data_IF_380716092955
#
_entry.id   IF_380716092955
#
_cell.length_a   1.000
_cell.length_b   1.000
_cell.length_c   1.000
_cell.angle_alpha   90.00
_cell.angle_beta   90.00
_cell.angle_gamma   90.00
#
_symmetry.space_group_name_H-M   'P 1'
#
loop_
_entity.id
_entity.type
_entity.pdbx_description
1 polymer ?
#
# COMPACT_ATOMS: atom_id res chain seq x y z
N UNK A 1 -31.47 19.51 -13.66
CA UNK A 1 -32.20 19.79 -12.24
C UNK A 1 -31.29 18.69 -11.54
N UNK A 2 -30.19 19.68 -10.87
CA UNK A 2 -29.18 18.31 -10.04
C UNK A 2 -29.86 18.06 -8.22
N UNK A 3 -30.03 17.23 -8.09
CA UNK A 3 -30.19 16.83 -6.78
C UNK A 3 -29.43 17.56 -5.39
N UNK A 4 -29.86 18.18 -4.59
CA UNK A 4 -29.34 19.17 -3.50
C UNK A 4 -27.84 17.99 -2.49
N UNK A 5 -27.64 17.13 -2.79
CA UNK A 5 -26.84 16.49 -1.39
C UNK A 5 -25.75 16.81 -1.90
N UNK A 6 -25.13 17.22 -2.77
CA UNK A 6 -23.62 17.26 -3.06
C UNK A 6 -23.00 18.85 -2.33
N UNK A 7 -23.56 20.11 -2.33
CA UNK A 7 -23.32 21.18 -2.29
C UNK A 7 -22.55 21.77 -0.76
N UNK A 8 -22.65 20.11 0.34
CA UNK A 8 -22.57 20.30 1.59
C UNK A 8 -21.16 20.13 2.15
N UNK A 9 -20.17 19.84 1.01
CA UNK A 9 -18.91 19.69 0.56
C UNK A 9 -18.23 20.42 1.89
N UNK A 10 -18.20 21.75 1.63
CA UNK A 10 -17.45 22.78 1.95
C UNK A 10 -17.65 23.54 3.56
N UNK A 11 -18.44 23.04 4.00
CA UNK A 11 -18.86 23.85 5.28
C UNK A 11 -18.68 22.39 6.09
N UNK A 12 -18.59 20.80 5.44
CA UNK A 12 -18.26 19.73 6.52
C UNK A 12 -16.89 20.11 7.09
N UNK A 13 -15.73 20.51 6.36
CA UNK A 13 -14.25 20.43 6.81
C UNK A 13 -14.38 21.21 8.21
N UNK A 14 -14.86 22.20 8.12
CA UNK A 14 -15.11 23.09 9.50
C UNK A 14 -15.82 22.06 11.18
N UNK A 15 -16.58 21.57 10.16
CA UNK A 15 -17.50 20.67 11.74
C UNK A 15 -17.07 19.33 11.94
N UNK A 16 -16.24 18.94 10.71
CA UNK A 16 -15.49 17.48 10.69
C UNK A 16 -14.51 17.56 12.17
N UNK A 17 -13.59 18.66 11.87
CA UNK A 17 -12.50 18.88 13.14
C UNK A 17 -12.99 19.07 14.08
N UNK A 18 -14.67 19.44 14.37
CA UNK A 18 -15.04 19.80 16.33
C UNK A 18 -15.59 18.15 16.31
N UNK A 19 -16.16 17.43 15.54
CA UNK A 19 -16.48 15.83 15.41
C UNK A 19 -15.25 15.13 15.91
N UNK A 20 -14.32 15.14 14.97
CA UNK A 20 -13.01 14.45 15.59
C UNK A 20 -12.62 14.63 16.68
N UNK A 21 -12.52 16.00 17.49
CA UNK A 21 -12.11 15.71 18.98
C UNK A 21 -12.88 15.07 19.94
N UNK A 22 -14.33 15.08 19.61
CA UNK A 22 -15.31 14.30 20.62
C UNK A 22 -15.47 13.22 20.78
N UNK A 23 -14.94 12.26 20.03
CA UNK A 23 -14.85 10.89 19.37
C UNK A 23 -12.93 10.05 19.46
N UNK A 24 -12.35 10.59 19.17
CA UNK A 24 -10.54 9.75 19.59
C UNK A 24 -10.82 9.59 20.90
N UNK A 25 -11.21 9.41 22.20
CA UNK A 25 -11.33 8.57 23.31
C UNK A 25 -12.40 7.59 23.55
N UNK A 26 -13.32 7.26 22.69
CA UNK A 26 -14.43 6.18 22.58
C UNK A 26 -13.55 5.02 21.62
N UNK A 27 -13.77 4.11 21.99
CA UNK A 27 -14.02 2.73 21.62
C UNK A 27 -15.22 2.75 20.26
N UNK A 28 -15.03 1.91 19.19
CA UNK A 28 -16.64 1.70 18.28
C UNK A 28 -17.28 1.05 18.82
N UNK A 29 -16.75 0.36 19.65
CA UNK A 29 -17.48 -1.05 20.70
C UNK A 29 -18.51 -0.17 21.66
N UNK A 30 -17.78 0.95 22.01
CA UNK A 30 -18.36 1.81 23.02
C UNK A 30 -19.51 2.45 22.65
N UNK A 31 -19.37 3.25 21.26
CA UNK A 31 -19.93 3.81 20.53
C UNK A 31 -21.30 2.99 19.80
N UNK A 32 -21.10 2.10 19.67
CA UNK A 32 -22.49 1.14 19.42
C UNK A 32 -23.28 0.69 20.86
N UNK A 33 -22.20 0.46 21.78
CA UNK A 33 -23.54 0.15 23.32
C UNK A 33 -24.31 1.54 23.58
N UNK A 34 -23.10 2.59 23.64
CA UNK A 34 -24.17 4.07 23.64
C UNK A 34 -25.35 4.21 22.68
N UNK A 35 -25.24 3.61 21.26
CA UNK A 35 -26.20 4.02 20.44
C UNK A 35 -27.29 2.79 21.03
N UNK A 36 -27.22 2.15 22.11
CA UNK A 36 -28.11 0.87 22.18
C UNK A 36 -28.38 -0.19 21.22
N UNK A 37 -27.18 -0.31 20.21
CA UNK A 37 -27.29 -1.64 19.35
C UNK A 37 -27.27 -2.92 19.68
N UNK A 38 -26.66 -3.18 21.02
CA UNK A 38 -26.70 -3.61 21.96
C UNK A 38 -26.46 -3.64 23.41
N UNK A 39 -26.53 -4.69 24.99
CA UNK A 39 -26.44 -4.26 26.04
C UNK A 39 -25.58 -5.41 26.22
N UNK A 40 -25.16 -4.87 27.59
CA UNK A 40 -24.59 -5.38 28.12
C UNK A 40 -24.70 -5.79 29.92
N UNK A 41 -24.71 -6.94 30.73
CA UNK A 41 -24.90 -6.74 32.24
C UNK A 41 -24.02 -6.67 32.97
N UNK A 42 -23.03 -6.39 32.48
CA UNK A 42 -21.60 -6.05 33.26
C UNK A 42 -20.39 -4.94 32.50
N UNK A 43 -21.18 -3.27 32.25
CA UNK A 43 -20.15 -3.09 31.53
C UNK A 43 -19.25 -3.13 31.08
N UNK A 44 -17.88 -2.71 31.94
CA UNK A 44 -16.75 -2.60 31.53
C UNK A 44 -15.56 -3.65 31.27
N UNK A 45 -15.74 -5.35 32.32
CA UNK A 45 -15.47 -6.23 31.90
C UNK A 45 -15.73 -6.97 30.60
N UNK A 46 -17.04 -7.16 30.25
CA UNK A 46 -17.53 -8.01 28.96
C UNK A 46 -17.36 -7.16 27.92
N UNK A 47 -16.89 -5.83 27.79
CA UNK A 47 -16.84 -4.35 26.77
C UNK A 47 -15.11 -4.91 26.39
N UNK A 48 -14.17 -5.11 27.39
CA UNK A 48 -12.61 -5.67 27.52
C UNK A 48 -12.83 -7.16 26.88
N UNK A 49 -13.48 -7.87 26.77
CA UNK A 49 -13.33 -9.15 26.34
C UNK A 49 -13.91 -8.76 24.92
N UNK A 50 -14.98 -8.40 24.66
CA UNK A 50 -15.15 -7.61 23.08
C UNK A 50 -14.39 -7.11 22.18
N UNK A 51 -13.78 -6.36 22.93
CA UNK A 51 -12.22 -5.46 22.40
C UNK A 51 -11.05 -6.42 22.16
N UNK A 52 -10.93 -7.35 23.17
CA UNK A 52 -9.98 -8.37 22.78
C UNK A 52 -10.10 -9.41 21.44
N UNK A 53 -11.53 -9.43 21.86
CA UNK A 53 -11.84 -10.55 20.63
C UNK A 53 -11.75 -9.81 18.89
N UNK A 54 -12.15 -7.82 19.26
CA UNK A 54 -12.10 -7.75 18.44
C UNK A 54 -10.22 -7.45 17.50
N UNK A 55 -9.58 -7.56 18.19
CA UNK A 55 -8.48 -7.41 17.90
C UNK A 55 -7.65 -8.45 17.81
N UNK A 56 -8.21 -9.75 18.23
CA UNK A 56 -7.96 -11.32 17.81
C UNK A 56 -8.60 -11.07 16.14
N UNK A 57 -9.45 -10.78 15.82
CA UNK A 57 -10.50 -11.13 14.62
C UNK A 57 -9.82 -9.82 13.87
N UNK A 58 -9.14 -8.74 14.05
CA UNK A 58 -8.43 -7.85 13.18
C UNK A 58 -7.17 -8.30 12.90
N UNK A 59 -6.55 -9.45 13.45
CA UNK A 59 -5.19 -10.05 13.66
C UNK A 59 -5.23 -10.83 12.36
N UNK A 60 -6.22 -11.90 12.58
CA UNK A 60 -6.85 -12.62 11.82
C UNK A 60 -6.90 -12.21 10.19
N UNK A 61 -8.18 -11.24 10.05
CA UNK A 61 -8.62 -10.26 8.74
C UNK A 61 -6.79 -10.07 8.09
N UNK A 62 -5.89 -9.48 8.75
CA UNK A 62 -4.76 -9.10 8.21
C UNK A 62 -4.21 -10.07 7.80
N UNK A 63 -3.88 -11.44 8.26
CA UNK A 63 -3.34 -12.57 7.59
C UNK A 63 -4.37 -13.23 6.45
N UNK A 64 -5.18 -12.80 6.60
CA UNK A 64 -6.39 -13.68 5.32
C UNK A 64 -7.09 -12.64 4.72
N UNK A 65 -6.55 -11.48 4.32
CA UNK A 65 -7.02 -10.59 3.65
C UNK A 65 -7.96 -10.92 2.69
N UNK A 66 -8.30 -12.11 2.02
CA UNK A 66 -9.44 -12.11 0.96
C UNK A 66 -11.00 -12.66 1.84
N UNK A 67 -10.66 -12.41 3.11
CA UNK A 67 -12.06 -12.89 3.44
C UNK A 67 -12.52 -11.74 4.33
N UNK A 68 -11.89 -10.52 3.97
CA UNK A 68 -12.43 -8.78 4.04
C UNK A 68 -13.62 -8.23 3.64
N UNK A 69 -14.11 -8.97 2.12
CA UNK A 69 -15.00 -8.52 1.45
C UNK A 69 -16.58 -9.48 2.35
N UNK A 70 -16.21 -10.53 3.16
CA UNK A 70 -17.28 -11.58 3.37
C UNK A 70 -17.86 -10.98 4.61
N UNK A 71 -16.55 -10.31 5.61
CA UNK A 71 -16.93 -10.22 6.72
C UNK A 71 -17.53 -8.57 6.91
N UNK A 72 -17.33 -7.62 6.11
CA UNK A 72 -18.15 -6.47 5.37
C UNK A 72 -19.21 -6.48 4.97
N UNK A 73 -19.10 -7.27 4.39
CA UNK A 73 -20.90 -7.49 3.90
C UNK A 73 -21.68 -8.14 4.73
N UNK A 74 -21.34 -9.22 6.21
CA UNK A 74 -21.47 -9.74 7.11
C UNK A 74 -22.27 -8.34 8.01
N UNK A 75 -21.16 -7.36 8.27
CA UNK A 75 -21.12 -6.40 9.20
C UNK A 75 -21.98 -5.32 8.90
N UNK A 76 -22.52 -5.33 7.53
CA UNK A 76 -23.22 -4.30 7.38
C UNK A 76 -25.04 -4.99 7.30
N UNK A 77 -24.99 -5.78 7.33
CA UNK A 77 -26.05 -6.47 7.51
C UNK A 77 -26.90 -6.79 8.91
N UNK A 78 -27.70 -5.87 9.28
CA UNK A 78 -28.29 -6.41 10.45
C UNK A 78 -29.98 -7.32 10.56
N UNK A 79 -30.23 -7.89 9.40
CA UNK A 79 -31.22 -8.98 8.81
C UNK A 79 -30.57 -10.58 8.90
N UNK A 80 -28.71 -10.72 9.31
CA UNK A 80 -27.89 -11.80 8.82
C UNK A 80 -28.96 -12.98 9.46
N UNK A 81 -28.72 -14.18 9.65
CA UNK A 81 -28.89 -14.85 9.82
C UNK A 81 -28.12 -15.61 11.03
N UNK A 82 -28.22 -16.13 12.22
CA UNK A 82 -27.22 -16.88 13.52
C UNK A 82 -26.40 -17.94 12.83
N UNK A 83 -26.91 -18.34 11.56
CA UNK A 83 -26.21 -19.40 10.92
C UNK A 83 -25.06 -19.64 9.77
N UNK A 84 -25.27 -18.36 9.79
CA UNK A 84 -24.08 -17.30 8.86
C UNK A 84 -22.45 -17.77 8.90
N UNK A 85 -22.17 -18.14 8.16
CA UNK A 85 -20.76 -18.68 8.28
C UNK A 85 -20.02 -18.01 9.22
N UNK A 86 -19.71 -16.53 8.79
CA UNK A 86 -18.69 -15.83 9.41
C UNK A 86 -19.19 -15.29 10.66
N UNK A 87 -20.84 -15.76 11.28
CA UNK A 87 -21.45 -15.16 12.23
C UNK A 87 -21.06 -16.51 13.37
N UNK A 88 -21.23 -17.53 12.87
CA UNK A 88 -21.11 -18.37 13.58
C UNK A 88 -18.61 -18.74 14.21
N UNK A 89 -18.30 -18.48 13.05
CA UNK A 89 -17.07 -18.16 13.81
C UNK A 89 -16.86 -17.28 14.33
N UNK A 90 -16.90 -15.64 14.09
CA UNK A 90 -16.73 -14.85 15.13
C UNK A 90 -17.52 -15.21 16.39
N UNK A 91 -18.42 -15.32 16.55
CA UNK A 91 -19.00 -16.47 17.82
C UNK A 91 -17.90 -17.07 18.64
N UNK A 92 -17.65 -17.67 17.79
CA UNK A 92 -16.35 -18.99 18.61
C UNK A 92 -15.11 -18.04 19.60
N UNK A 93 -14.52 -17.09 18.08
CA UNK A 93 -13.37 -16.04 19.05
C UNK A 93 -14.46 -15.34 19.96
N UNK A 94 -15.45 -14.92 20.25
CA UNK A 94 -15.79 -14.46 21.29
C UNK A 94 -15.80 -15.41 22.26
N UNK A 95 -16.45 -16.61 22.25
CA UNK A 95 -16.09 -17.18 23.47
C UNK A 95 -15.32 -17.56 24.09
N UNK A 96 -13.89 -17.65 23.21
CA UNK A 96 -12.63 -18.15 23.94
C UNK A 96 -12.26 -16.87 25.39
N UNK A 97 -12.70 -15.67 24.97
CA UNK A 97 -12.95 -14.45 25.77
C UNK A 97 -13.74 -14.63 26.86
N UNK A 98 -15.20 -14.85 26.23
CA UNK A 98 -16.48 -14.57 27.21
C UNK A 98 -17.26 -15.85 26.66
N UNK A 99 -17.06 -16.96 27.86
CA UNK A 99 -17.61 -18.01 27.94
C UNK A 99 -19.15 -18.24 28.15
N UNK A 100 -19.78 -17.29 28.48
CA UNK A 100 -21.03 -17.62 29.10
C UNK A 100 -22.07 -16.25 28.00
N UNK A 101 -21.36 -16.23 27.26
CA UNK A 101 -22.38 -15.31 26.18
C UNK A 101 -23.75 -15.81 25.92
N UNK A 102 -23.82 -17.23 25.70
CA UNK A 102 -25.03 -18.04 25.42
C UNK A 102 -25.60 -18.49 26.49
N UNK A 103 -25.47 -18.45 27.55
CA UNK A 103 -26.22 -18.62 29.12
C UNK A 103 -27.07 -17.36 28.95
N UNK A 104 -26.53 -16.10 28.76
CA UNK A 104 -27.13 -15.06 28.77
C UNK A 104 -28.57 -14.80 27.58
N UNK A 105 -28.08 -15.28 26.50
CA UNK A 105 -28.76 -15.21 25.33
C UNK A 105 -28.60 -16.12 24.29
N UNK A 106 -29.75 -17.17 24.71
CA UNK A 106 -30.17 -18.88 23.89
C UNK A 106 -30.44 -18.70 22.42
N UNK A 107 -30.56 -17.32 22.00
CA UNK A 107 -30.66 -16.96 20.46
C UNK A 107 -28.99 -16.13 19.85
N UNK A 108 -28.88 -16.17 18.77
CA UNK A 108 -27.33 -15.88 18.16
C UNK A 108 -27.28 -14.55 18.67
N UNK A 109 -26.20 -13.83 19.43
CA UNK A 109 -26.15 -12.63 19.59
C UNK A 109 -25.60 -11.60 18.70
N UNK A 110 -26.31 -11.36 17.62
CA UNK A 110 -25.95 -11.22 16.40
C UNK A 110 -25.32 -9.77 16.25
N UNK A 111 -26.75 -8.74 17.24
CA UNK A 111 -25.90 -7.70 17.26
C UNK A 111 -24.45 -7.11 18.11
N UNK A 112 -24.20 -7.90 18.80
CA UNK A 112 -22.78 -7.98 19.90
C UNK A 112 -22.16 -8.59 18.25
N UNK A 113 -21.76 -9.70 18.06
CA UNK A 113 -20.99 -10.56 16.98
C UNK A 113 -20.77 -9.18 15.62
N UNK A 114 -21.91 -8.62 15.31
CA UNK A 114 -21.65 -7.57 14.18
C UNK A 114 -20.76 -6.52 14.82
N UNK A 115 -20.87 -5.51 15.78
CA UNK A 115 -20.22 -4.95 16.88
C UNK A 115 -18.89 -5.06 16.40
N UNK A 116 -18.63 -6.89 17.04
CA UNK A 116 -16.99 -6.79 17.18
C UNK A 116 -16.54 -7.00 15.72
N UNK A 117 -16.89 -7.24 14.77
CA UNK A 117 -17.09 -7.59 13.23
C UNK A 117 -16.68 -5.71 13.03
N UNK A 118 -17.43 -5.19 13.01
CA UNK A 118 -17.28 -3.61 12.34
C UNK A 118 -16.29 -2.68 13.23
N UNK A 119 -15.88 -3.21 15.02
CA UNK A 119 -14.80 -2.62 15.57
C UNK A 119 -13.58 -2.90 14.67
N UNK A 120 -13.46 -3.93 14.10
CA UNK A 120 -12.18 -5.12 13.83
C UNK A 120 -11.71 -4.65 12.21
N UNK A 121 -12.82 -4.28 11.39
CA UNK A 121 -12.76 -3.85 10.41
C UNK A 121 -12.45 -2.18 10.35
N UNK A 122 -12.95 -1.78 11.24
CA UNK A 122 -12.58 0.04 11.69
C UNK A 122 -11.11 -0.18 12.43
N UNK A 123 -10.37 -1.34 12.70
CA UNK A 123 -8.85 -1.00 13.19
C UNK A 123 -7.93 -1.45 11.74
N UNK A 124 -8.70 -2.59 11.18
CA UNK A 124 -7.51 -2.67 9.86
C UNK A 124 -7.53 -1.96 8.90
N UNK A 125 -8.65 -1.28 8.96
CA UNK A 125 -9.19 -0.15 7.53
C UNK A 125 -8.81 0.91 7.63
N UNK A 126 -7.99 1.41 8.73
CA UNK A 126 -7.38 2.22 9.64
C UNK A 126 -5.90 2.56 9.27
N UNK A 127 -5.28 1.31 9.53
CA UNK A 127 -3.99 1.29 9.81
C UNK A 127 -3.26 0.41 8.68
N UNK A 128 -4.35 -0.20 7.76
CA UNK A 128 -3.75 -0.81 6.55
C UNK A 128 -4.45 -0.50 5.04
N UNK A 129 -3.73 0.19 4.15
CA UNK A 129 -4.07 0.56 2.54
C UNK A 129 -5.10 -0.48 1.91
N UNK A 130 -4.41 -1.51 1.50
CA UNK A 130 -5.12 -2.28 1.34
C UNK A 130 -6.13 -3.17 1.78
N UNK A 131 -6.37 -3.57 3.10
CA UNK A 131 -7.35 -3.55 4.08
C UNK A 131 -8.49 -2.35 3.86
N UNK A 132 -7.90 -1.39 4.03
CA UNK A 132 -9.10 0.20 3.69
C UNK A 132 -9.86 0.05 2.74
N UNK A 133 -8.91 0.04 1.10
CA UNK A 133 -9.65 -0.27 -0.03
C UNK A 133 -10.79 -1.16 -0.29
N UNK A 134 -10.35 -2.25 0.12
CA UNK A 134 -11.30 -3.70 0.01
C UNK A 134 -12.38 -3.65 0.68
N UNK A 135 -12.47 -2.85 2.18
CA UNK A 135 -13.57 -2.37 3.09
C UNK A 135 -14.34 -1.29 2.39
N UNK A 136 -13.67 -0.78 1.56
CA UNK A 136 -14.38 0.28 1.02
C UNK A 136 -15.15 -0.16 0.02
N UNK A 137 -14.43 -0.17 -0.82
CA UNK A 137 -15.05 -1.26 -2.13
C UNK A 137 -16.23 -1.83 -2.02
N UNK A 138 -15.67 -2.95 -0.95
CA UNK A 138 -17.41 -3.85 -0.84
C UNK A 138 -18.64 -3.43 -0.34
N UNK A 139 -18.23 -2.32 1.25
CA UNK A 139 -19.15 -1.67 1.92
C UNK A 139 -19.54 -0.68 0.82
N UNK A 140 -18.99 0.40 0.02
CA UNK A 140 -20.25 1.00 -0.92
C UNK A 140 -21.32 0.53 -1.96
N UNK A 141 -20.84 -0.57 -2.13
CA UNK A 141 -21.40 -1.62 -3.20
C UNK A 141 -22.97 -2.34 -2.40
N UNK A 142 -23.03 -2.43 -0.73
CA UNK A 142 -23.93 -3.04 -0.40
C UNK A 142 -24.42 -1.74 0.32
N UNK A 143 -23.68 -1.12 0.89
CA UNK A 143 -24.57 -0.06 2.19
C UNK A 143 -25.64 0.71 1.78
N UNK A 144 -25.72 1.24 0.28
CA UNK A 144 -27.16 1.96 -0.34
C UNK A 144 -28.46 0.65 0.15
N UNK A 145 -28.23 -0.39 0.52
CA UNK A 145 -28.92 -1.09 0.11
C UNK A 145 -29.44 -1.59 1.76
N UNK A 146 -28.43 -1.81 2.73
CA UNK A 146 -28.59 -1.75 4.03
C UNK A 146 -29.56 -1.43 4.65
N UNK A 147 -30.44 -2.20 5.17
CA UNK A 147 -31.15 -1.39 6.42
C UNK A 147 -30.79 -1.26 7.96
N UNK A 148 -29.80 -0.63 8.27
CA UNK A 148 -29.08 -0.38 9.33
C UNK A 148 -29.87 0.35 10.84
N UNK A 149 -30.96 1.09 9.99
CA UNK A 149 -31.42 1.62 11.38
C UNK A 149 -30.63 2.57 12.31
N UNK A 150 -30.61 2.41 13.73
CA UNK A 150 -29.97 3.33 14.40
C UNK A 150 -28.37 3.14 14.36
N UNK A 151 -28.32 1.72 13.67
CA UNK A 151 -26.20 2.12 13.59
C UNK A 151 -25.80 3.14 12.49
N UNK A 152 -26.81 3.24 11.80
CA UNK A 152 -26.47 4.03 10.05
C UNK A 152 -25.17 5.20 10.43
N UNK A 153 -26.08 5.91 11.73
CA UNK A 153 -24.47 7.38 11.47
C UNK A 153 -23.36 6.44 12.04
N UNK A 154 -23.16 6.10 12.81
CA UNK A 154 -22.02 5.05 12.70
C UNK A 154 -21.47 4.40 11.92
N UNK A 155 -21.80 3.73 11.59
CA UNK A 155 -21.18 2.68 10.21
C UNK A 155 -21.48 3.51 9.30
N UNK A 156 -22.00 4.71 8.66
CA UNK A 156 -21.57 5.72 7.67
C UNK A 156 -20.46 6.41 8.02
N UNK A 157 -20.34 7.16 9.76
CA UNK A 157 -18.56 7.33 9.96
C UNK A 157 -17.21 6.68 10.46
N UNK A 158 -17.99 5.38 10.27
CA UNK A 158 -16.48 4.09 10.08
C UNK A 158 -16.56 3.93 8.78
N UNK A 159 -17.06 3.67 7.72
CA UNK A 159 -17.37 3.91 5.98
C UNK A 159 -16.49 5.60 5.78
N UNK A 160 -16.52 6.48 6.12
CA UNK A 160 -16.49 7.48 5.60
C UNK A 160 -14.67 7.65 6.04
N UNK A 161 -14.55 7.55 7.21
CA UNK A 161 -13.09 7.36 7.49
C UNK A 161 -11.95 7.13 6.85
N UNK A 162 -12.36 5.26 7.05
CA UNK A 162 -11.54 4.18 6.08
C UNK A 162 -12.23 4.70 4.26
N UNK A 163 -12.61 5.49 4.17
CA UNK A 163 -12.98 5.76 2.79
C UNK A 163 -11.89 7.08 2.43
N UNK A 164 -12.03 8.01 3.39
CA UNK A 164 -11.38 9.00 3.11
C UNK A 164 -9.67 8.54 2.75
N UNK A 165 -9.38 8.00 4.35
CA UNK A 165 -8.06 7.19 4.15
C UNK A 165 -7.88 6.19 2.92
N UNK A 166 -8.36 5.12 2.43
CA UNK A 166 -8.57 4.77 0.94
C UNK A 166 -7.86 5.96 -0.40
N UNK A 167 -8.91 7.12 -0.20
CA UNK A 167 -8.79 7.83 -1.11
C UNK A 167 -7.58 8.58 -1.49
N UNK A 168 -7.02 8.41 0.00
CA UNK A 168 -6.24 9.83 -0.04
C UNK A 168 -4.60 9.43 -0.46
N UNK A 169 -5.02 7.70 -0.17
CA UNK A 169 -4.01 6.89 -0.64
C UNK A 169 -3.48 6.58 -2.64
N UNK A 170 -5.19 6.12 -2.59
CA UNK A 170 -5.15 6.17 -3.72
C UNK A 170 -4.61 7.68 -4.82
N UNK A 171 -5.03 8.71 -4.16
CA UNK A 171 -4.63 10.29 -4.96
C UNK A 171 -3.23 10.19 -5.02
N UNK A 172 -2.41 9.52 -3.72
CA UNK A 172 -0.80 9.80 -3.70
C UNK A 172 -0.35 9.04 -4.99
N UNK A 173 -0.80 7.36 -5.09
CA UNK A 173 -0.14 6.76 -5.97
C UNK A 173 -0.44 7.18 -7.90
N UNK A 174 -1.52 8.09 -7.42
CA UNK A 174 -2.03 8.29 -8.99
C UNK A 174 -1.59 10.04 -8.89
N UNK A 175 -1.12 10.33 -8.22
CA UNK A 175 -0.73 11.88 -8.37
C UNK A 175 0.42 11.77 -9.92
N UNK A 176 0.00 13.18 -10.51
CA UNK A 176 1.63 13.86 -11.17
C UNK A 176 2.96 13.91 -9.94
N UNK A 177 3.88 13.44 -10.48
CA UNK A 177 5.09 14.14 -9.75
C UNK A 177 5.12 15.51 -10.31
N UNK A 178 4.87 16.37 -9.31
CA UNK A 178 5.13 17.90 -9.47
C UNK A 178 6.33 18.26 -9.85
N UNK A 179 7.47 17.50 -8.68
CA UNK A 179 8.33 18.24 -9.10
C UNK A 179 9.09 17.66 -10.31
N UNK A 180 9.59 18.60 -10.98
CA UNK A 180 11.17 18.47 -12.43
C UNK A 180 11.83 17.55 -11.74
N UNK A 181 11.98 16.40 -12.06
CA UNK A 181 13.06 15.95 -12.11
C UNK A 181 14.60 16.74 -12.09
N UNK A 182 15.11 17.06 -10.94
CA UNK A 182 16.17 18.07 -10.71
C UNK A 182 17.55 17.04 -10.31
N UNK A 183 18.41 16.77 -11.44
CA UNK A 183 19.61 15.64 -11.26
C UNK A 183 20.56 16.28 -10.08
N UNK A 184 20.76 16.09 -8.49
CA UNK A 184 21.52 16.66 -7.60
C UNK A 184 23.01 15.97 -7.98
N UNK A 185 23.67 16.35 -8.57
CA UNK A 185 24.65 15.66 -8.83
C UNK A 185 25.34 16.16 -7.23
N UNK A 186 26.41 15.19 -6.43
CA UNK A 186 27.17 15.30 -5.45
C UNK A 186 28.43 16.07 -5.92
N UNK A 187 28.88 16.74 -4.82
CA UNK A 187 30.35 17.12 -4.76
C UNK A 187 31.30 16.73 -4.60
N UNK A 188 32.13 15.89 -6.10
CA UNK A 188 33.45 15.35 -5.49
C UNK A 188 34.30 16.01 -4.80
N UNK A 189 34.52 16.08 -3.26
CA UNK A 189 35.30 15.99 -2.11
C UNK A 189 36.97 15.29 -2.33
N UNK A 190 37.62 15.87 -2.83
CA UNK A 190 39.01 14.45 -3.22
C UNK A 190 39.55 15.01 -1.46
N UNK A 191 39.94 14.85 -0.65
CA UNK A 191 40.54 14.77 0.44
C UNK A 191 42.22 14.31 0.34
N UNK A 192 43.00 14.90 -0.13
CA UNK A 192 44.48 15.03 -0.20
C UNK A 192 45.04 13.88 1.16
N UNK A 193 45.85 12.99 1.29
CA UNK A 193 46.59 12.68 2.46
C UNK A 193 47.15 14.04 2.60
N UNK A 194 47.50 14.17 3.96
CA UNK A 194 48.55 14.87 4.59
C UNK A 194 50.10 14.74 4.65
N UNK A 195 50.15 15.04 3.87
CA UNK A 195 52.19 14.91 3.34
C UNK A 195 52.96 15.11 4.86
N UNK A 196 53.09 14.38 5.59
CA UNK A 196 53.82 15.14 7.07
C UNK A 196 55.32 15.25 6.76
N UNK A 197 55.58 15.86 7.57
CA UNK A 197 57.00 16.56 7.34
C UNK A 197 58.20 15.40 7.10
N UNK A 198 58.88 15.49 6.27
CA UNK A 198 59.77 14.44 6.19
C UNK A 198 61.12 14.68 6.52
N UNK A 199 61.33 13.87 7.96
CA UNK A 199 62.49 14.53 8.58
C UNK A 199 63.78 13.65 8.34
N UNK A 200 64.93 14.41 7.82
CA UNK A 200 66.05 13.73 7.59
C UNK A 200 66.87 13.25 8.98
N UNK A 201 67.38 11.99 8.86
CA UNK A 201 68.19 11.44 10.91
C UNK A 201 69.35 12.44 10.57
N UNK A 202 69.29 13.24 10.58
CA UNK A 202 70.60 14.49 10.65
C UNK A 202 71.44 13.66 11.83
N UNK A 203 71.30 13.26 12.96
CA UNK A 203 71.80 12.51 14.11
C UNK A 203 72.45 11.10 13.13
N UNK A 204 71.73 10.78 12.93
CA UNK A 204 72.68 9.63 12.45
C UNK A 204 73.43 9.81 11.52
N UNK A 205 73.55 10.60 10.16
CA UNK A 205 73.83 11.59 9.04
C UNK A 205 75.58 11.86 10.15
N UNK A 206 75.00 12.88 10.94
CA UNK A 206 76.27 13.38 11.95
C UNK A 206 77.14 12.21 12.89
N UNK A 207 76.08 11.29 12.82
CA UNK A 207 77.26 10.30 13.51
C UNK A 207 77.93 9.52 12.52
N UNK A 208 77.39 9.33 10.94
CA UNK A 208 78.57 9.45 9.90
C UNK A 208 79.86 10.18 9.98
N UNK A 209 79.45 11.36 9.82
CA UNK A 209 80.57 12.66 10.32
C UNK A 209 81.40 12.69 11.18
N UNK A 210 81.18 11.90 12.39
CA UNK A 210 81.87 11.66 13.44
C UNK A 210 83.11 10.95 13.06
N UNK A 211 84.30 10.90 12.27
CA UNK A 211 85.41 10.58 11.88
C UNK A 211 86.11 10.63 13.38
N UNK A 212 86.80 9.55 14.27
CA UNK A 212 87.13 9.83 15.24
C UNK A 212 88.47 10.74 15.03
N UNK A 213 88.09 12.01 16.11
CA UNK A 213 89.55 13.14 15.88
C UNK A 213 91.44 12.37 15.35
N UNK A 214 91.31 13.04 14.13
CA UNK A 214 92.71 12.94 13.60
C UNK A 214 93.49 13.35 14.84
N UNK A 215 93.96 12.71 15.37
CA UNK A 215 94.91 13.15 16.37
C UNK A 215 96.61 13.27 15.60
N UNK A 216 96.23 15.19 15.88
CA UNK A 216 97.24 15.43 14.65
C UNK A 216 98.67 15.07 16.19
N UNK A 217 99.44 13.84 15.73
CA UNK A 217 100.81 13.77 16.59
C UNK A 217 101.61 15.13 16.16
N UNK A 218 101.58 15.18 17.37
CA UNK A 218 103.32 16.58 16.81
C UNK A 218 104.51 15.79 17.15
N UNK A 219 105.10 16.20 16.57
CA UNK A 219 106.75 15.58 16.33
C UNK A 219 107.16 13.89 16.17
N UNK A 220 107.79 13.93 14.95
CA UNK A 220 108.88 13.06 14.61
C UNK A 220 108.86 11.56 14.50
N UNK A 221 108.26 11.10 12.72
CA UNK A 221 108.45 9.80 13.04
C UNK A 221 107.85 9.03 11.74
N UNK A 222 107.96 7.98 10.84
CA UNK A 222 106.49 7.80 9.83
C UNK A 222 105.45 7.23 10.30
N UNK A 223 104.65 7.72 9.94
CA UNK A 223 103.34 6.22 10.09
C UNK A 223 102.24 7.15 9.52
N UNK A 224 102.24 7.13 8.06
CA UNK A 224 101.19 7.61 7.26
C UNK A 224 100.30 6.59 7.04
N UNK A 225 99.77 5.56 8.45
CA UNK A 225 98.66 5.08 8.12
C UNK A 225 96.90 5.59 8.82
N UNK A 226 97.02 6.03 9.83
CA UNK A 226 96.08 6.98 10.11
C UNK A 226 95.07 8.00 9.18
N UNK A 227 95.42 8.61 7.84
CA UNK A 227 95.14 9.56 7.12
C UNK A 227 94.32 8.65 6.08
N UNK A 228 94.59 7.19 5.80
CA UNK A 228 94.19 6.59 5.10
C UNK A 228 92.71 5.92 5.13
N UNK A 229 92.51 5.91 6.82
CA UNK A 229 91.53 5.04 7.43
C UNK A 229 90.55 5.83 7.22
N UNK A 230 91.00 7.15 7.99
CA UNK A 230 90.01 8.31 7.97
C UNK A 230 89.56 9.12 6.45
N UNK A 231 90.01 8.50 5.17
CA UNK A 231 89.43 9.15 4.18
C UNK A 231 88.78 7.78 3.43
N UNK A 232 89.07 6.36 3.85
CA UNK A 232 88.52 5.46 3.07
C UNK A 232 86.96 5.33 4.24
N UNK A 233 86.76 5.72 5.24
CA UNK A 233 85.53 5.77 5.92
C UNK A 233 84.68 7.01 5.48
N UNK A 234 85.33 8.26 5.26
CA UNK A 234 84.50 9.46 4.28
C UNK A 234 84.68 8.92 3.01
N UNK A 235 84.81 8.03 2.74
CA UNK A 235 84.67 7.94 1.29
C UNK A 235 83.59 6.45 1.03
N UNK A 236 83.05 5.69 2.01
CA UNK A 236 82.70 4.62 2.03
C UNK A 236 81.45 4.46 3.20
N UNK A 237 81.79 5.26 4.40
CA UNK A 237 80.77 5.59 5.39
C UNK A 237 79.75 5.98 5.14
N UNK A 238 80.23 7.99 4.92
CA UNK A 238 79.59 8.83 4.92
C UNK A 238 78.65 8.76 3.51
N UNK A 239 79.00 8.44 2.17
CA UNK A 239 78.12 8.43 0.92
C UNK A 239 76.85 7.07 1.62
N UNK A 240 77.19 6.31 2.22
CA UNK A 240 75.88 4.82 2.45
C UNK A 240 75.02 5.55 3.77
N UNK A 241 75.48 6.12 4.65
CA UNK A 241 74.92 7.01 5.91
C UNK A 241 73.60 7.56 5.29
N UNK A 242 74.04 8.84 3.89
CA UNK A 242 73.46 10.08 2.95
C UNK A 242 72.26 8.48 2.67
N UNK A 243 72.72 7.91 1.79
CA UNK A 243 71.89 6.75 0.90
C UNK A 243 71.11 6.27 1.41
N UNK A 244 71.31 5.84 2.94
CA UNK A 244 70.66 5.27 3.72
C UNK A 244 69.61 6.29 4.76
N UNK A 245 69.68 7.52 4.76
CA UNK A 245 69.30 8.52 4.91
C UNK A 245 68.27 8.81 4.00
N UNK A 246 68.58 8.74 3.47
CA UNK A 246 67.62 9.29 2.31
C UNK A 246 66.50 7.93 1.74
N UNK A 247 66.69 6.71 1.81
CA UNK A 247 66.07 5.43 1.79
C UNK A 247 65.25 5.78 2.51
N UNK A 248 65.94 5.73 3.50
CA UNK A 248 64.49 5.96 4.83
C UNK A 248 63.52 7.30 4.98
N UNK A 249 63.78 8.35 4.64
CA UNK A 249 63.06 9.16 3.94
C UNK A 249 62.30 9.07 2.96
N UNK A 250 62.44 8.13 2.27
CA UNK A 250 61.70 7.69 0.86
C UNK A 250 60.72 6.63 1.06
N UNK A 251 61.37 5.93 2.11
CA UNK A 251 60.57 5.06 2.96
C UNK A 251 58.78 5.62 3.69
N UNK A 252 59.37 5.88 4.44
CA UNK A 252 58.75 6.94 5.06
C UNK A 252 57.89 7.52 4.67
N UNK A 253 58.32 8.69 3.20
CA UNK A 253 57.04 8.86 2.35
C UNK A 253 56.24 8.10 1.65
N UNK A 254 57.05 7.02 1.02
CA UNK A 254 56.27 6.16 0.19
C UNK A 254 54.90 5.26 1.36
N UNK A 255 55.62 4.80 2.39
CA UNK A 255 54.47 4.53 3.53
C UNK A 255 53.33 5.18 3.92
N UNK A 256 53.27 6.43 3.76
CA UNK A 256 52.19 7.53 4.24
C UNK A 256 51.53 7.97 2.99
N UNK A 257 51.12 7.44 1.97
CA UNK A 257 50.29 7.12 0.71
C UNK A 257 49.27 6.29 1.24
N UNK A 258 48.58 6.57 1.77
CA UNK A 258 47.05 5.90 2.24
C UNK A 258 46.44 6.35 0.89
N UNK A 259 46.17 5.35 0.06
CA UNK A 259 45.27 5.55 -1.43
C UNK A 259 43.59 5.74 -0.60
N UNK A 260 43.40 4.95 0.06
CA UNK A 260 42.73 4.15 0.64
C UNK A 260 41.24 5.42 1.22
N UNK A 261 41.66 6.83 1.59
CA UNK A 261 40.81 7.73 1.69
C UNK A 261 40.35 8.45 0.40
N UNK A 262 41.32 8.12 -0.77
CA UNK A 262 40.80 8.72 -2.46
C UNK A 262 39.85 7.83 -2.57
N UNK A 263 39.94 6.07 -2.69
CA UNK A 263 39.09 4.95 -2.81
C UNK A 263 37.61 5.58 -2.51
N UNK A 264 37.79 5.93 -0.84
CA UNK A 264 36.71 5.98 -0.21
C UNK A 264 35.63 7.12 -0.66
N UNK A 265 36.63 8.12 -1.34
CA UNK A 265 35.73 9.50 -1.13
C UNK A 265 34.98 9.42 -2.75
N UNK A 266 35.72 8.42 -3.81
CA UNK A 266 35.29 8.25 -5.09
C UNK A 266 34.38 7.01 -4.97
N UNK A 267 34.65 6.22 -4.27
CA UNK A 267 33.10 5.36 -3.66
C UNK A 267 31.58 5.95 -3.15
N UNK A 268 32.27 6.97 -2.18
CA UNK A 268 30.85 7.51 -1.35
C UNK A 268 30.26 8.94 -2.58
N UNK A 269 31.45 9.10 -3.53
CA UNK A 269 30.97 10.36 -4.69
C UNK A 269 29.37 9.31 -5.92
N UNK A 270 29.60 7.58 -6.13
CA UNK A 270 29.06 6.91 -6.72
C UNK A 270 28.22 6.74 -6.37
N UNK A 271 28.49 6.16 -4.88
CA UNK A 271 27.05 5.75 -4.24
C UNK A 271 26.31 6.89 -3.72
N UNK A 272 26.29 8.24 -3.69
CA UNK A 272 25.63 9.19 -3.37
C UNK A 272 24.85 9.90 -5.02
N UNK A 273 25.62 9.63 -6.16
CA UNK A 273 25.31 9.84 -7.16
C UNK A 273 24.39 8.90 -7.78
N UNK A 274 24.40 7.61 -7.56
CA UNK A 274 23.55 6.29 -7.51
C UNK A 274 22.34 6.48 -7.05
N UNK A 275 21.91 7.04 -5.78
CA UNK A 275 21.69 7.25 -5.16
C UNK A 275 20.47 8.71 -5.72
N UNK A 276 20.65 10.01 -6.25
CA UNK A 276 20.33 10.88 -6.82
C UNK A 276 19.53 10.28 -8.02
N UNK A 277 20.45 9.21 -9.12
CA UNK A 277 19.83 8.88 -10.03
C UNK A 277 18.87 7.80 -9.81
N UNK A 278 18.91 7.06 -8.89
CA UNK A 278 17.65 6.17 -8.81
C UNK A 278 16.30 6.74 -7.86
N UNK A 279 16.88 8.37 -7.36
CA UNK A 279 15.28 8.99 -7.01
C UNK A 279 14.88 9.28 -8.35
N UNK A 280 15.63 10.25 -8.92
CA UNK A 280 15.10 10.84 -10.11
C UNK A 280 14.82 10.08 -11.29
N UNK A 281 15.05 8.93 -11.76
CA UNK A 281 14.48 7.75 -12.51
C UNK A 281 13.51 7.54 -12.03
N UNK A 282 12.96 6.58 -10.73
CA UNK A 282 12.00 6.63 -9.82
C UNK A 282 10.69 7.47 -10.12
N UNK A 283 10.88 9.08 -10.21
CA UNK A 283 9.88 10.06 -10.02
C UNK A 283 9.36 10.18 -11.06
N UNK A 284 10.40 9.74 -12.69
CA UNK A 284 10.28 10.07 -13.81
C UNK A 284 9.23 9.02 -14.14
N UNK A 285 9.88 7.92 -14.23
CA UNK A 285 8.91 6.57 -14.51
C UNK A 285 7.54 6.42 -13.54
N UNK A 286 7.27 6.98 -12.12
CA UNK A 286 5.85 7.28 -11.74
C UNK A 286 5.23 8.00 -12.74
N UNK A 287 5.79 9.07 -12.98
CA UNK A 287 4.74 9.85 -13.48
C UNK A 287 4.63 9.76 -14.92
N UNK A 288 5.29 9.46 -15.66
CA UNK A 288 5.44 8.45 -16.84
C UNK A 288 4.05 7.34 -17.19
N UNK A 289 4.38 6.72 -16.11
CA UNK A 289 2.91 5.45 -15.52
C UNK A 289 1.74 6.17 -15.31
N UNK A 290 1.71 7.06 -15.04
CA UNK A 290 0.35 8.05 -14.50
C UNK A 290 -0.14 8.80 -15.80
N UNK A 291 0.56 9.31 -16.23
CA UNK A 291 0.03 9.68 -17.85
C UNK A 291 -0.08 8.53 -18.39
N UNK A 292 0.52 7.73 -19.05
CA UNK A 292 0.41 6.21 -19.80
C UNK A 292 -1.46 5.75 -19.13
N UNK A 293 -1.24 5.41 -18.10
CA UNK A 293 -2.91 4.92 -18.01
C UNK A 293 -4.01 6.26 -17.96
N UNK A 294 -3.72 7.37 -17.50
CA UNK A 294 -4.95 8.35 -18.21
C UNK A 294 -4.94 8.30 -19.13
N UNK A 295 -4.13 8.34 -19.92
CA UNK A 295 -4.18 8.51 -21.47
C UNK A 295 -4.76 6.99 -22.01
N UNK A 296 -4.57 5.86 -21.31
CA UNK A 296 -5.29 4.65 -21.86
C UNK A 296 -6.98 4.78 -21.14
N UNK A 297 -7.12 5.52 -20.43
CA UNK A 297 -8.23 5.17 -19.85
C UNK A 297 -8.92 5.91 -20.57
N UNK A 298 -8.87 7.60 -21.06
CA UNK A 298 -9.02 8.58 -21.84
C UNK A 298 -9.41 7.86 -23.24
N UNK A 299 -8.41 7.08 -24.03
CA UNK A 299 -8.94 6.05 -25.18
C UNK A 299 -9.87 5.57 -24.91
N UNK A 300 -10.11 4.19 -23.53
CA UNK A 300 -11.16 3.89 -23.94
C UNK A 300 -12.60 4.29 -23.41
N UNK A 301 -12.32 5.34 -23.12
CA UNK A 301 -13.76 5.99 -22.50
C UNK A 301 -14.29 6.90 -24.03
N UNK A 302 -13.28 7.11 -24.95
CA UNK A 302 -13.74 7.55 -26.43
C UNK A 302 -13.71 6.92 -27.36
N UNK A 303 -13.31 6.12 -27.18
CA UNK A 303 -12.92 4.81 -28.56
C UNK A 303 -14.46 3.77 -28.37
N UNK A 304 -14.89 3.89 -26.78
CA UNK A 304 -16.37 3.11 -26.03
C UNK A 304 -16.29 1.33 -27.01
N UNK A 305 -15.12 0.94 -26.80
CA UNK A 305 -14.88 -0.36 -27.94
C UNK A 305 -13.99 -1.57 -26.57
N UNK A 306 -15.20 -2.36 -26.70
CA UNK A 306 -14.98 -3.72 -25.37
C UNK A 306 -13.79 -4.37 -26.14
N UNK A 307 -12.07 -4.76 -25.23
CA UNK A 307 -10.72 -5.33 -25.54
C UNK A 307 -11.78 -6.63 -25.57
N UNK A 308 -13.11 -7.33 -24.59
CA UNK A 308 -13.17 -8.48 -24.50
C UNK A 308 -13.96 -9.02 -25.51
N UNK A 309 -15.10 -8.54 -26.04
CA UNK A 309 -15.82 -8.51 -27.23
C UNK A 309 -15.43 -8.08 -28.51
N UNK A 310 -14.17 -7.47 -28.34
CA UNK A 310 -13.31 -6.79 -29.99
C UNK A 310 -14.79 -6.01 -31.02
N UNK A 311 -15.48 -5.40 -30.05
CA UNK A 311 -16.74 -4.28 -30.59
C UNK A 311 -17.21 -3.18 -29.57
N UNK A 312 -17.86 -2.32 -30.57
CA UNK A 312 -18.01 -1.27 -29.64
C UNK A 312 -18.91 -1.50 -28.86
N UNK A 313 -18.98 -0.95 -27.42
CA UNK A 313 -20.14 -1.17 -26.47
C UNK A 313 -21.44 -0.60 -27.08
N UNK A 314 -21.62 0.05 -28.41
CA UNK A 314 -22.86 0.55 -28.91
C UNK A 314 -23.64 -0.39 -29.17
N UNK A 315 -22.65 -1.76 -29.47
CA UNK A 315 -23.47 -2.79 -30.15
C UNK A 315 -23.66 -4.12 -29.02
N UNK A 316 -22.90 -4.12 -28.26
CA UNK A 316 -23.40 -4.72 -26.65
C UNK A 316 -24.87 -4.15 -26.07
N UNK A 317 -25.51 -5.44 -26.27
CA UNK A 317 -26.43 -4.76 -25.20
C UNK A 317 -26.76 -5.00 -24.25
N UNK A 318 -27.57 -3.50 -23.67
CA UNK A 318 -27.84 -2.67 -22.72
C UNK A 318 -27.65 -3.54 -21.14
N UNK A 319 -27.93 -4.95 -21.10
CA UNK A 319 -28.29 -5.65 -20.08
C UNK A 319 -26.80 -6.11 -20.12
N UNK A 320 -26.37 -6.40 -20.57
CA UNK A 320 -24.70 -7.39 -20.67
C UNK A 320 -23.64 -5.32 -20.44
N UNK A 321 -23.79 -4.43 -21.02
CA UNK A 321 -23.17 -3.48 -20.87
C UNK A 321 -22.30 -3.37 -19.14
N UNK A 322 -22.88 -3.28 -18.48
CA UNK A 322 -22.81 -2.83 -17.12
C UNK A 322 -21.11 -4.04 -16.74
N UNK A 323 -20.97 -5.10 -16.82
CA UNK A 323 -20.54 -6.14 -16.56
C UNK A 323 -19.27 -5.98 -17.63
N UNK A 324 -19.81 -5.92 -19.08
CA UNK A 324 -18.14 -6.19 -19.45
C UNK A 324 -17.54 -4.68 -19.66
N UNK A 325 -18.20 -3.64 -19.41
CA UNK A 325 -17.27 -2.46 -18.84
C UNK A 325 -16.59 -2.34 -17.93
N UNK A 326 -17.21 -2.93 -16.93
CA UNK A 326 -16.19 -3.05 -15.85
C UNK A 326 -15.12 -3.71 -15.95
N UNK A 327 -15.59 -5.16 -16.63
CA UNK A 327 -14.43 -5.89 -16.73
C UNK A 327 -13.25 -5.78 -17.10
N UNK A 328 -13.62 -4.71 -18.75
CA UNK A 328 -12.71 -4.34 -19.76
C UNK A 328 -12.09 -3.31 -18.61
N UNK A 329 -12.86 -2.08 -18.21
CA UNK A 329 -11.89 -1.31 -17.06
C UNK A 329 -11.10 -1.76 -16.05
N UNK A 330 -11.26 -2.60 -15.76
CA UNK A 330 -10.94 -3.61 -14.38
C UNK A 330 -9.34 -4.00 -15.16
N UNK A 331 -9.02 -4.69 -16.19
CA UNK A 331 -8.06 -4.84 -17.24
C UNK A 331 -7.17 -4.01 -17.21
N UNK A 332 -7.53 -2.87 -17.53
CA UNK A 332 -6.15 -1.46 -17.25
C UNK A 332 -6.13 -0.57 -16.47
N UNK A 333 -6.32 -1.01 -14.96
CA UNK A 333 -6.18 -0.35 -13.53
C UNK A 333 -5.56 -1.05 -12.94
N UNK A 334 -4.46 -0.09 -12.34
CA UNK A 334 -3.85 -0.97 -10.68
C UNK A 334 -4.79 -1.63 -9.71
N UNK A 335 -3.93 -1.89 -8.84
CA UNK A 335 -4.48 -2.14 -7.64
C UNK A 335 -5.59 -0.92 -6.54
N UNK A 336 -4.99 0.08 -6.39
CA UNK A 336 -5.15 1.00 -5.94
C UNK A 336 -6.13 2.30 -7.02
N UNK A 337 -6.99 2.64 -6.64
CA UNK A 337 -7.67 3.21 -7.80
C UNK A 337 -8.39 4.27 -6.67
N UNK A 338 -8.62 5.69 -7.51
CA UNK A 338 -9.49 6.92 -7.15
C UNK A 338 -10.71 7.00 -7.24
N UNK A 339 -11.74 7.18 -6.45
CA UNK A 339 -13.20 7.38 -6.84
C UNK A 339 -13.72 7.88 -8.27
N UNK A 340 -12.83 8.91 -8.19
CA UNK A 340 -12.82 9.52 -9.99
C UNK A 340 -12.65 8.09 -11.14
N UNK A 341 -12.42 7.50 -11.16
CA UNK A 341 -12.76 6.18 -11.64
C UNK A 341 -13.72 5.10 -11.76
N UNK A 342 -14.84 5.97 -10.42
CA UNK A 342 -15.71 5.48 -10.82
C UNK A 342 -17.03 6.62 -11.40
N UNK A 343 -16.32 7.63 -11.75
CA UNK A 343 -16.98 8.37 -12.36
C UNK A 343 -17.13 8.74 -13.62
N UNK A 344 -15.71 7.86 -13.75
CA UNK A 344 -15.15 8.04 -15.09
C UNK A 344 -16.40 6.92 -16.05
N UNK A 345 -16.01 5.34 -15.51
CA UNK A 345 -17.15 4.55 -15.51
C UNK A 345 -18.84 5.04 -16.02
N UNK A 346 -19.03 5.42 -14.63
CA UNK A 346 -20.36 6.31 -14.95
C UNK A 346 -20.65 7.39 -16.00
N UNK A 347 -19.78 8.45 -16.28
CA UNK A 347 -19.92 9.11 -17.70
C UNK A 347 -19.81 8.49 -18.83
N UNK A 348 -18.81 7.57 -18.90
CA UNK A 348 -18.80 6.69 -19.89
C UNK A 348 -19.95 6.22 -20.22
N UNK A 349 -20.69 5.37 -19.40
CA UNK A 349 -21.68 4.90 -19.66
C UNK A 349 -23.07 6.07 -20.21
N UNK A 350 -22.64 7.25 -19.64
CA UNK A 350 -23.56 8.00 -20.08
C UNK A 350 -23.42 8.68 -21.60
N UNK A 351 -22.14 8.59 -22.03
CA UNK A 351 -22.05 8.65 -23.15
C UNK A 351 -22.47 7.38 -24.19
N UNK A 352 -22.77 6.58 -24.15
CA UNK A 352 -23.65 5.69 -24.85
C UNK A 352 -24.95 6.17 -25.14
N UNK A 353 -25.94 6.97 -24.57
CA UNK A 353 -27.08 8.00 -25.24
C UNK A 353 -28.18 7.00 -24.76
N UNK A 354 -27.99 5.91 -23.81
CA UNK A 354 -29.23 5.23 -23.47
C UNK A 354 -29.65 6.66 -22.59
N UNK A 355 -31.00 7.28 -23.02
CA UNK A 355 -32.38 7.50 -22.01
C UNK A 355 -32.79 6.63 -21.20
N UNK A 356 -32.26 5.87 -20.40
CA UNK A 356 -32.46 5.20 -19.39
C UNK A 356 -31.36 4.75 -17.96
N UNK A 357 -30.86 6.25 -17.31
CA UNK A 357 -31.16 6.13 -15.91
C UNK A 357 -31.57 5.66 -15.56
N UNK A 358 -32.83 5.35 -15.65
CA UNK A 358 -33.61 4.71 -15.00
C UNK A 358 -33.49 3.61 -14.09
N UNK A 359 -33.66 3.91 -12.69
CA UNK A 359 -33.14 2.81 -11.93
C UNK A 359 -34.53 1.91 -12.00
N UNK A 360 -33.74 0.51 -12.18
CA UNK A 360 -34.37 -0.80 -12.58
C UNK A 360 -34.40 -1.58 -11.92
N UNK A 361 -35.12 -2.69 -11.57
CA UNK A 361 -35.28 -3.47 -10.32
C UNK A 361 -34.18 -4.34 -10.40
N UNK A 362 -33.33 -5.13 -9.13
CA UNK A 362 -32.61 -5.97 -9.26
C UNK A 362 -32.96 -6.63 -10.42
N UNK A 363 -34.12 -7.89 -9.64
CA UNK A 363 -35.01 -8.92 -10.20
C UNK A 363 -34.89 -8.99 -11.84
N UNK A 364 -35.05 -7.39 -12.34
CA UNK A 364 -35.28 -7.46 -13.72
C UNK A 364 -33.96 -7.73 -14.84
N UNK A 365 -33.24 -6.50 -13.80
CA UNK A 365 -31.69 -6.65 -14.53
C UNK A 365 -31.41 -8.07 -14.45
N UNK A 366 -31.44 -9.10 -13.74
CA UNK A 366 -30.67 -10.23 -13.08
C UNK A 366 -31.68 -11.01 -14.57
N UNK A 367 -32.77 -11.03 -14.29
CA UNK A 367 -33.58 -12.16 -15.04
C UNK A 367 -33.38 -11.47 -16.04
N UNK A 368 -32.89 -10.52 -16.82
CA UNK A 368 -31.59 -10.59 -18.02
C UNK A 368 -30.78 -11.09 -18.42
N UNK A 369 -30.14 -11.14 -17.30
CA UNK A 369 -28.50 -11.70 -17.51
C UNK A 369 -28.81 -13.30 -17.64
N UNK A 370 -29.91 -13.63 -16.78
CA UNK A 370 -30.07 -15.19 -17.24
C UNK A 370 -30.37 -15.56 -18.01
N UNK A 371 -31.17 -15.26 -18.93
CA UNK A 371 -30.83 -15.15 -20.22
C UNK A 371 -30.00 -16.41 -21.32
N UNK A 372 -30.13 -17.39 -21.88
CA UNK A 372 -29.15 -18.49 -21.91
C UNK A 372 -28.40 -17.29 -23.16
N UNK A 373 -28.56 -16.63 -24.20
CA UNK A 373 -28.00 -16.05 -25.18
C UNK A 373 -27.07 -14.88 -24.09
N UNK A 374 -27.37 -14.29 -22.90
CA UNK A 374 -26.80 -13.57 -22.18
C UNK A 374 -25.74 -14.20 -21.65
N UNK A 375 -25.97 -15.11 -21.13
CA UNK A 375 -24.94 -15.95 -20.15
C UNK A 375 -23.79 -16.70 -21.06
N UNK A 376 -23.90 -17.29 -21.82
CA UNK A 376 -22.86 -17.86 -22.87
C UNK A 376 -21.66 -16.61 -23.52
N UNK A 377 -22.20 -14.93 -23.21
CA UNK A 377 -21.66 -14.33 -23.96
C UNK A 377 -20.42 -13.75 -22.75
N UNK A 378 -21.10 -13.72 -21.34
CA UNK A 378 -20.61 -13.53 -20.25
C UNK A 378 -19.69 -14.62 -19.54
N UNK A 379 -19.62 -15.71 -19.88
CA UNK A 379 -18.78 -16.82 -19.40
C UNK A 379 -17.51 -16.21 -19.58
N UNK A 380 -16.95 -15.38 -21.15
CA UNK A 380 -15.54 -15.24 -21.23
C UNK A 380 -14.55 -14.27 -19.97
N UNK A 381 -15.83 -13.34 -19.13
CA UNK A 381 -15.57 -12.34 -18.32
C UNK A 381 -15.00 -12.88 -17.08
N UNK A 382 -15.73 -14.04 -16.55
CA UNK A 382 -15.28 -14.65 -15.63
C UNK A 382 -14.20 -15.99 -15.60
N UNK A 383 -13.90 -16.60 -16.40
CA UNK A 383 -13.49 -17.46 -16.39
C UNK A 383 -12.18 -17.62 -15.27
N UNK A 384 -12.08 -18.21 -14.67
CA UNK A 384 -11.35 -19.06 -13.48
C UNK A 384 -11.30 -18.66 -12.18
N UNK A 385 -12.83 -18.11 -11.93
CA UNK A 385 -13.35 -17.60 -11.06
C UNK A 385 -13.86 -19.09 -10.14
N UNK A 386 -13.17 -19.16 -8.69
CA UNK A 386 -14.26 -20.40 -8.07
C UNK A 386 -14.20 -19.85 -6.62
N UNK A 387 -15.56 -20.07 -6.86
CA UNK A 387 -16.20 -19.79 -5.06
C UNK A 387 -16.73 -21.09 -4.07
N UNK A 388 -15.29 -21.03 -3.55
CA UNK A 388 -15.10 -22.09 -2.35
C UNK A 388 -16.40 -22.39 -1.18
N UNK A 389 -16.91 -21.38 -1.08
CA UNK A 389 -18.16 -21.47 0.05
C UNK A 389 -19.51 -20.43 -0.57
N UNK A 390 -20.51 -21.42 -0.75
CA UNK A 390 -21.62 -20.81 -1.39
C UNK A 390 -22.51 -20.40 -0.56
N UNK A 391 -22.53 -21.19 0.98
CA UNK A 391 -23.72 -21.04 1.50
C UNK A 391 -23.17 -19.43 2.54
N UNK A 392 -21.72 -18.78 2.53
CA UNK A 392 -21.63 -17.64 3.25
C UNK A 392 -22.09 -16.29 2.05
N UNK A 393 -22.52 -15.45 2.83
CA UNK A 393 -22.47 -14.17 2.23
C UNK A 393 -21.76 -13.54 0.72
N UNK A 394 -21.94 -13.42 -0.34
CA UNK A 394 -21.46 -13.00 -1.75
C UNK A 394 -21.33 -11.56 -1.83
N UNK A 395 -20.65 -11.13 -2.27
CA UNK A 395 -20.86 -10.28 -3.70
C UNK A 395 -21.58 -10.07 -4.69
N UNK A 396 -21.96 -8.85 -5.27
CA UNK A 396 -22.64 -8.88 -6.43
C UNK A 396 -22.51 -9.67 -7.24
N UNK A 397 -21.15 -9.51 -7.55
CA UNK A 397 -20.30 -9.59 -8.93
C UNK A 397 -20.13 -11.71 -8.78
N UNK A 398 -20.08 -11.85 -7.56
CA UNK A 398 -19.68 -12.77 -7.18
C UNK A 398 -21.19 -13.93 -7.50
N UNK A 399 -22.06 -13.45 -6.84
CA UNK A 399 -23.80 -13.73 -7.40
C UNK A 399 -23.55 -14.27 -9.09
N UNK A 400 -23.27 -12.90 -9.87
CA UNK A 400 -23.69 -12.81 -11.56
C UNK A 400 -23.15 -13.69 -11.86
N UNK A 401 -21.66 -14.04 -11.29
CA UNK A 401 -20.72 -15.02 -12.07
C UNK A 401 -21.64 -16.35 -11.88
N UNK A 402 -21.96 -16.63 -10.47
CA UNK A 402 -22.88 -17.97 -10.14
C UNK A 402 -24.62 -18.20 -10.83
N UNK A 403 -24.58 -16.98 -11.31
CA UNK A 403 -26.14 -17.00 -12.25
C UNK A 403 -25.51 -16.99 -13.71
N UNK A 404 -24.57 -17.15 -14.08
CA UNK A 404 -23.57 -16.85 -15.43
C UNK A 404 -23.93 -18.74 -15.73
N UNK A 405 -23.38 -19.00 -14.43
CA UNK A 405 -23.02 -20.66 -14.41
C UNK A 405 -24.12 -21.83 -14.18
N UNK A 406 -25.47 -20.64 -13.88
CA UNK A 406 -26.60 -21.34 -13.81
C UNK A 406 -26.39 -22.40 -12.33
N UNK A 407 -25.55 -21.96 -11.65
CA UNK A 407 -25.83 -22.77 -10.23
C UNK A 407 -27.10 -22.06 -9.40
N UNK A 408 -27.42 -20.44 -9.39
CA UNK A 408 -27.94 -19.59 -8.56
C UNK A 408 -29.11 -19.32 -9.32
N UNK A 409 -30.50 -18.76 -9.19
CA UNK A 409 -31.24 -18.01 -10.32
C UNK A 409 -31.33 -16.46 -9.57
N UNK A 410 -31.95 -15.85 -10.18
CA UNK A 410 -32.10 -14.56 -10.41
C UNK A 410 -32.92 -14.53 -8.43
N UNK A 411 -33.91 -15.06 -8.57
CA UNK A 411 -34.75 -14.97 -7.15
C UNK A 411 -34.11 -15.19 -6.09
N UNK A 412 -32.94 -16.03 -5.59
CA UNK A 412 -31.93 -16.57 -4.53
C UNK A 412 -31.25 -15.08 -4.48
N UNK A 413 -30.89 -14.19 -5.30
CA UNK A 413 -30.18 -12.67 -4.57
C UNK A 413 -30.42 -12.10 -3.08
N UNK A 414 -31.65 -12.33 -2.73
CA UNK A 414 -31.48 -12.20 -1.09
C UNK A 414 -31.36 -12.95 -0.24
N UNK A 415 -30.75 -14.08 -0.20
CA UNK A 415 -30.38 -14.83 0.25
C UNK A 415 -28.56 -15.30 0.44
N UNK A 416 -27.89 -14.79 -1.04
CA UNK A 416 -26.72 -15.00 -1.34
C UNK A 416 -25.91 -13.30 -0.89
N UNK A 417 -26.67 -12.63 -1.30
CA UNK A 417 -25.92 -11.20 -1.08
C UNK A 417 -26.77 -10.38 -0.28
N UNK A 418 -28.03 -10.64 0.52
CA UNK A 418 -28.58 -9.55 1.46
C UNK A 418 -29.24 -8.78 0.76
N UNK A 419 -29.19 -8.45 -0.76
CA UNK A 419 -29.88 -7.48 -1.92
C UNK A 419 -31.61 -7.64 -1.84
N UNK A 420 -32.67 -7.01 -1.17
CA UNK A 420 -33.99 -7.10 -1.94
C UNK A 420 -33.96 -7.45 -3.38
N UNK A 421 -34.33 -8.00 -4.04
CA UNK A 421 -35.01 -8.18 -5.28
C UNK A 421 -35.36 -7.09 -6.31
N UNK A 422 -36.68 -6.54 -5.28
CA UNK A 422 -37.11 -5.23 -5.74
C UNK A 422 -36.73 -3.83 -5.07
N UNK A 423 -35.63 -3.84 -4.47
CA UNK A 423 -34.58 -2.85 -4.72
C UNK A 423 -34.12 -2.58 -5.88
N UNK A 424 -33.82 -0.86 -6.42
CA UNK A 424 -33.65 -0.77 -7.67
C UNK A 424 -32.15 -0.24 -7.64
N UNK A 425 -31.38 -0.34 -9.04
CA UNK A 425 -30.23 -0.41 -9.29
C UNK A 425 -30.17 0.66 -10.55
N UNK A 426 -29.46 1.53 -10.54
CA UNK A 426 -28.91 2.13 -12.25
C UNK A 426 -28.13 1.15 -12.55
N UNK A 427 -28.12 0.80 -14.21
CA UNK A 427 -26.83 0.25 -14.88
C UNK A 427 -25.67 0.62 -14.46
N UNK A 428 -25.45 2.04 -14.24
CA UNK A 428 -24.41 2.68 -14.11
C UNK A 428 -23.59 2.54 -12.62
N UNK A 429 -24.67 2.06 -12.10
CA UNK A 429 -24.19 1.73 -10.55
C UNK A 429 -23.98 0.38 -10.11
N UNK A 430 -24.35 -0.43 -11.00
CA UNK A 430 -24.29 -2.18 -11.14
C UNK A 430 -23.17 -1.97 -11.71
N UNK A 431 -22.61 -1.57 -12.89
CA UNK A 431 -20.98 -1.49 -13.60
C UNK A 431 -20.04 -0.99 -12.37
N UNK A 432 -20.07 0.14 -11.54
CA UNK A 432 -19.07 0.58 -10.54
C UNK A 432 -19.84 -1.04 -9.10
N UNK A 433 -20.33 -1.38 -9.07
CA UNK A 433 -20.59 -2.74 -8.09
C UNK A 433 -19.69 -3.76 -8.54
N UNK A 434 -19.70 -4.21 -10.01
CA UNK A 434 -19.03 -5.07 -10.80
C UNK A 434 -17.61 -4.66 -10.76
N UNK A 435 -17.11 -3.39 -10.79
CA UNK A 435 -16.06 -3.07 -10.79
C UNK A 435 -15.26 -3.38 -9.42
N UNK A 436 -15.98 -2.99 -8.43
CA UNK A 436 -15.53 -2.64 -7.01
C UNK A 436 -15.12 -4.06 -6.08
N UNK A 437 -16.21 -5.20 -6.68
CA UNK A 437 -15.66 -6.23 -6.45
C UNK A 437 -14.95 -6.90 -6.72
N UNK A 438 -14.58 -6.71 -8.36
CA UNK A 438 -12.92 -7.03 -9.09
C UNK A 438 -11.81 -6.48 -8.33
N UNK A 439 -12.25 -5.12 -8.42
CA UNK A 439 -11.08 -4.56 -7.90
C UNK A 439 -10.53 -4.88 -6.24
N UNK A 440 -11.51 -5.43 -5.19
CA UNK A 440 -11.41 -5.90 -4.16
C UNK A 440 -10.97 -7.26 -4.10
N UNK A 441 -11.53 -8.29 -5.29
CA UNK A 441 -10.37 -9.46 -5.07
C UNK A 441 -9.21 -9.29 -5.88
N UNK A 442 -9.14 -8.55 -6.59
CA UNK A 442 -7.37 -8.35 -7.32
C UNK A 442 -6.10 -7.76 -6.12
N UNK A 443 -7.01 -7.08 -4.91
CA UNK A 443 -6.31 -6.70 -3.83
C UNK A 443 -6.13 -7.41 -3.00
N UNK A 444 -7.21 -8.38 -2.61
CA UNK A 444 -6.96 -9.42 -2.05
C UNK A 444 -5.90 -10.63 -2.35
N UNK A 445 -5.71 -10.88 -3.66
CA UNK A 445 -5.08 -11.90 -4.20
C UNK A 445 -3.74 -11.43 -4.35
N UNK A 446 -2.81 -10.18 -4.05
CA UNK A 446 -1.59 -9.58 -4.28
C UNK A 446 -0.93 -9.51 -3.17
#
# INVERSE_FOLDING_TARGET
>A
MFSPTYVRFNLYFCMQIIKKWLFMDKSILQSLLDAQIFTLPDNDERLTQLETSATQLAEKLQENVSDIPFYTLVALDPNITGTEPVIVEVENIIRENWTTIRSNRPDSPISIIRSVILSALNTIGSDNTDCAQIIYLTATNFHPYAALGNEKEIVEKILLNIGEFAEQNANTEWALGSEIPELKLPSLKITFPKIGTISVNQAEIEKSFTISTIKQSNYGGAEHSTTNAAFTKLKTEVPSAIASSIDTAFKSFSGNFDFKDFDSSINKFFSDFKKSLDKELKVTFTAMQAVERRSRLLWWKESLYSQHFKKSYRETGKELRPVVMAFDLFGQLPNITPVSVDYLLRDTHFQLNDKTHDAVKFSDLLSAIEKSSNKTSLNGCFNGQEIENKDRRITITDFIYLLVEGEVKSKDLLKHTGIDPKKTVTPCDLSVMVLHDLLSNRIAES
#
